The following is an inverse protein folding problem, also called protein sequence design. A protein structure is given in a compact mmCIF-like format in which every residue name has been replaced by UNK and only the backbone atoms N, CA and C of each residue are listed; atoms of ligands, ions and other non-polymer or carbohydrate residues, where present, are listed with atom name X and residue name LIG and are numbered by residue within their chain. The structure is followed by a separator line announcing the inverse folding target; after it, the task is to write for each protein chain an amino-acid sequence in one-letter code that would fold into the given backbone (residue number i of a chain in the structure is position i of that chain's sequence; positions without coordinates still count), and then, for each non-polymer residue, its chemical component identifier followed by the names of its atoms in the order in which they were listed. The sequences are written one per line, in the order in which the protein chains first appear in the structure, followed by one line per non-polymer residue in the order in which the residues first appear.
data_IF_462935300542
#
_entry.id   IF_462935300542
#
_cell.length_a   1.000
_cell.length_b   1.000
_cell.length_c   1.000
_cell.angle_alpha   90.00
_cell.angle_beta   90.00
_cell.angle_gamma   90.00
#
_symmetry.space_group_name_H-M   'P 1'
#
loop_
_entity.id
_entity.type
_entity.pdbx_description
1 polymer ?
#
# COMPACT_ATOMS: atom_id res chain seq x y z
N UNK A 1 17.87 14.06 3.80
CA UNK A 1 17.24 14.07 5.69
C UNK A 1 15.65 14.61 4.84
N UNK A 2 14.90 14.55 5.89
CA UNK A 2 13.51 15.32 6.35
C UNK A 2 14.13 15.63 7.65
N UNK A 3 13.21 16.88 7.93
CA UNK A 3 13.54 18.21 8.90
C UNK A 3 13.34 17.07 10.44
N UNK A 4 12.27 16.37 10.46
CA UNK A 4 12.07 15.35 11.58
C UNK A 4 13.41 14.31 11.99
N UNK A 5 13.70 13.75 10.57
CA UNK A 5 15.08 13.23 10.86
C UNK A 5 16.26 13.43 11.04
N UNK A 6 16.63 14.75 11.01
CA UNK A 6 17.48 15.96 10.81
C UNK A 6 17.03 16.42 12.35
N UNK A 7 16.09 16.08 13.13
CA UNK A 7 16.12 16.42 14.50
C UNK A 7 16.03 15.40 15.61
N UNK A 8 16.18 14.02 15.00
CA UNK A 8 16.05 12.70 15.65
C UNK A 8 14.87 12.28 16.31
N UNK A 9 13.93 12.73 16.05
CA UNK A 9 12.47 12.59 15.97
C UNK A 9 12.23 11.17 15.18
N UNK A 10 11.80 10.14 16.33
CA UNK A 10 11.39 9.01 15.95
C UNK A 10 9.92 9.16 15.22
N UNK A 11 8.89 7.89 14.32
CA UNK A 11 7.52 8.24 14.74
C UNK A 11 7.02 7.28 15.81
N UNK A 12 5.96 7.37 16.40
CA UNK A 12 5.19 6.81 17.48
C UNK A 12 4.47 5.02 16.21
N UNK A 13 4.68 4.31 16.84
CA UNK A 13 3.75 3.07 16.15
C UNK A 13 2.45 3.22 15.66
N UNK A 14 2.21 4.44 16.09
CA UNK A 14 0.64 4.70 15.95
C UNK A 14 0.62 5.98 14.81
N UNK A 15 1.58 6.62 15.00
CA UNK A 15 2.36 7.62 13.62
C UNK A 15 2.56 6.55 12.38
N UNK A 16 3.41 5.54 12.87
CA UNK A 16 3.51 4.54 11.62
C UNK A 16 2.14 3.88 11.01
N UNK A 17 1.93 3.75 11.50
CA UNK A 17 0.45 2.31 11.58
C UNK A 17 -1.10 3.28 10.21
N UNK A 18 -0.68 4.76 10.52
CA UNK A 18 -1.84 6.11 10.02
C UNK A 18 -1.45 5.98 8.72
N UNK A 19 0.35 6.58 8.48
CA UNK A 19 0.77 6.82 7.31
C UNK A 19 1.09 5.74 6.63
N UNK A 20 1.44 4.17 6.85
CA UNK A 20 1.32 2.84 6.09
C UNK A 20 -0.26 2.72 5.64
N UNK A 21 -1.07 3.16 6.28
CA UNK A 21 -2.57 3.18 5.69
C UNK A 21 -2.97 4.21 4.82
N UNK A 22 -2.76 5.03 4.92
CA UNK A 22 -3.03 6.23 3.99
C UNK A 22 -2.14 5.89 2.51
N UNK A 23 -1.06 5.12 2.63
CA UNK A 23 -0.49 5.25 1.80
C UNK A 23 -0.79 3.65 1.12
N UNK A 24 -1.67 2.68 1.62
CA UNK A 24 -2.43 1.98 1.62
C UNK A 24 -3.50 1.72 0.62
N UNK A 25 -4.33 2.65 0.74
CA UNK A 25 -5.07 3.45 0.57
C UNK A 25 -4.86 4.65 -0.52
N UNK A 26 -4.29 4.89 -0.59
CA UNK A 26 -3.81 6.06 -1.83
C UNK A 26 -3.14 4.76 -3.52
N UNK A 27 -2.51 3.50 -2.80
CA UNK A 27 -2.31 2.61 -3.85
C UNK A 27 -3.76 1.90 -4.22
N UNK A 28 -4.69 1.95 -3.62
CA UNK A 28 -6.09 1.34 -3.78
C UNK A 28 -6.92 2.43 -5.24
N UNK A 29 -6.63 3.45 -3.88
CA UNK A 29 -7.46 4.83 -5.39
C UNK A 29 -6.43 4.65 -6.59
N UNK A 30 -4.82 4.41 -6.88
CA UNK A 30 -4.74 4.24 -8.62
C UNK A 30 -4.80 3.28 -8.83
N UNK A 31 -5.11 1.98 -8.31
CA UNK A 31 -5.59 0.62 -8.57
C UNK A 31 -7.25 1.09 -9.51
N UNK A 32 -8.01 1.28 -8.58
CA UNK A 32 -9.09 1.65 -8.81
C UNK A 32 -9.08 2.65 -10.24
N UNK A 33 -8.93 4.03 -10.02
CA UNK A 33 -8.52 4.45 -11.10
C UNK A 33 -7.94 3.94 -12.45
N UNK A 34 -7.10 3.18 -12.23
CA UNK A 34 -6.48 2.18 -13.32
C UNK A 34 -7.30 1.16 -14.11
N UNK A 35 -8.22 0.64 -13.34
CA UNK A 35 -9.63 -0.49 -13.69
C UNK A 35 -10.54 0.19 -14.58
N UNK A 36 -10.78 1.90 -14.04
CA UNK A 36 -11.77 2.75 -14.54
C UNK A 36 -11.51 2.69 -16.09
N UNK A 37 -10.21 3.31 -15.97
CA UNK A 37 -9.61 3.95 -17.62
C UNK A 37 -9.46 2.59 -18.29
N UNK A 38 -9.29 1.53 -18.07
CA UNK A 38 -9.38 0.85 -18.93
C UNK A 38 -10.91 -0.02 -19.43
N UNK A 39 -11.90 0.19 -18.74
CA UNK A 39 -13.74 0.02 -18.87
C UNK A 39 -13.77 1.05 -19.79
N UNK A 40 -13.17 1.90 -19.66
CA UNK A 40 -13.94 3.29 -20.17
C UNK A 40 -12.66 3.46 -21.97
N UNK A 41 -11.49 2.83 -22.14
CA UNK A 41 -11.34 2.82 -23.23
C UNK A 41 -11.42 1.61 -24.20
N UNK A 42 -11.97 0.52 -23.27
CA UNK A 42 -12.66 -0.64 -24.14
C UNK A 42 -11.58 -1.56 -24.60
N UNK A 43 -12.07 -2.43 -25.94
CA UNK A 43 -11.67 -3.85 -25.94
C UNK A 43 -9.75 -3.39 -26.33
N UNK A 44 -10.37 -1.48 -27.03
CA UNK A 44 -8.30 -1.13 -27.56
C UNK A 44 -7.78 -1.48 -26.77
N UNK A 45 -7.99 -1.75 -25.31
CA UNK A 45 -6.90 -1.98 -23.89
C UNK A 45 -6.09 -2.99 -24.18
N UNK A 46 -6.64 -4.07 -24.99
CA UNK A 46 -5.73 -5.52 -24.90
C UNK A 46 -4.32 -5.17 -26.14
N UNK A 47 -4.41 -4.10 -26.66
CA UNK A 47 -2.96 -3.97 -27.37
C UNK A 47 -1.84 -3.79 -26.97
N UNK A 48 -0.54 -4.27 -27.47
CA UNK A 48 0.45 -3.65 -26.81
C UNK A 48 1.18 -2.02 -27.18
N UNK A 49 0.19 -1.63 -28.14
CA UNK A 49 0.37 -0.29 -28.45
C UNK A 49 -0.62 0.28 -27.69
N UNK A 50 -1.32 0.30 -26.92
CA UNK A 50 -1.92 0.63 -25.86
C UNK A 50 -1.46 0.93 -24.58
N UNK A 51 -0.58 2.06 -23.91
CA UNK A 51 -0.13 1.87 -22.93
C UNK A 51 -0.95 1.65 -21.50
N UNK A 52 -1.74 1.98 -21.61
CA UNK A 52 -2.87 1.41 -20.39
C UNK A 52 -2.77 -0.03 -19.71
N UNK A 53 -2.39 -0.91 -20.72
CA UNK A 53 -2.54 -2.56 -20.42
C UNK A 53 -1.21 -2.82 -19.48
N UNK A 54 -0.02 -1.67 -19.67
CA UNK A 54 1.18 -1.90 -19.07
C UNK A 54 0.67 -1.58 -17.46
N UNK A 55 0.21 -0.28 -17.46
CA UNK A 55 -0.30 0.25 -15.65
C UNK A 55 -1.28 -0.71 -15.07
N UNK A 56 -1.84 -1.53 -16.18
CA UNK A 56 -2.84 -2.48 -15.17
C UNK A 56 -2.08 -3.44 -15.07
N UNK A 57 -0.76 -4.23 -15.66
CA UNK A 57 -0.53 -5.18 -15.15
C UNK A 57 0.33 -4.90 -14.53
N UNK A 58 1.39 -3.79 -14.22
CA UNK A 58 2.08 -3.31 -13.30
C UNK A 58 1.80 -3.38 -11.85
N UNK A 59 0.18 -2.16 -12.07
CA UNK A 59 -0.15 -2.04 -10.65
C UNK A 59 -0.82 -3.44 -10.19
N UNK A 60 -1.62 -4.43 -10.54
CA UNK A 60 -1.43 -5.98 -9.80
C UNK A 60 -0.05 -6.42 -9.49
N UNK A 61 0.83 -6.13 -10.22
CA UNK A 61 2.51 -7.18 -9.07
C UNK A 61 2.53 -6.01 -7.92
N UNK A 62 2.12 -4.91 -8.32
CA UNK A 62 2.70 -3.38 -7.04
C UNK A 62 1.91 -4.36 -5.87
N UNK A 63 0.30 -4.12 -6.18
CA UNK A 63 -0.99 -4.41 -4.74
C UNK A 63 -0.85 -6.06 -3.89
N UNK A 64 0.16 -6.43 -4.92
CA UNK A 64 0.63 -7.70 -4.05
C UNK A 64 1.83 -7.69 -3.19
N UNK A 65 2.62 -6.75 -3.38
CA UNK A 65 3.90 -6.27 -2.24
C UNK A 65 3.56 -6.30 -0.74
N UNK A 66 4.37 -7.05 0.33
CA UNK A 66 3.75 -7.05 1.58
C UNK A 66 3.86 -5.56 1.95
N UNK A 67 4.41 -4.74 1.29
CA UNK A 67 4.32 -3.41 2.28
C UNK A 67 3.64 -2.55 1.99
N UNK A 68 2.14 -3.18 0.96
CA UNK A 68 1.33 -2.42 0.70
C UNK A 68 -0.02 -2.99 0.45
N UNK A 69 0.08 -4.33 1.08
CA UNK A 69 -1.19 -5.28 1.24
C UNK A 69 -1.99 -4.90 1.89
N UNK A 70 -3.39 -4.57 1.44
CA UNK A 70 -4.44 -4.10 2.34
C UNK A 70 -4.54 -5.09 3.56
N UNK A 71 -5.44 -6.49 3.14
CA UNK A 71 -5.66 -7.09 4.14
C UNK A 71 -4.50 -7.03 5.74
N UNK A 72 -3.73 -7.73 5.44
CA UNK A 72 -3.03 -7.88 6.57
C UNK A 72 -2.39 -6.14 7.46
N UNK A 73 -2.08 -5.54 6.29
CA UNK A 73 -2.18 -4.30 7.34
C UNK A 73 -3.13 -3.45 7.60
N UNK A 74 -4.33 -3.61 7.07
CA UNK A 74 -5.42 -2.92 7.88
C UNK A 74 -5.64 -4.02 8.85
N UNK A 75 -5.64 -5.20 9.19
CA UNK A 75 -5.69 -6.03 9.98
C UNK A 75 -4.60 -5.72 11.60
N UNK A 76 -3.15 -5.29 10.80
CA UNK A 76 -2.30 -5.17 12.16
C UNK A 76 -2.87 -3.36 13.06
N UNK A 77 -2.70 -2.76 11.27
CA UNK A 77 -3.90 -1.26 12.05
C UNK A 77 -5.02 -1.83 13.05
N UNK A 78 -5.99 -2.42 12.69
CA UNK A 78 -7.09 -2.23 13.53
C UNK A 78 -6.21 -2.66 15.25
N UNK A 79 -5.92 -4.00 14.93
CA UNK A 79 -5.25 -4.67 16.52
C UNK A 79 -4.49 -3.46 17.16
N UNK A 80 -3.92 -2.53 16.19
CA UNK A 80 -3.08 -1.10 17.23
C UNK A 80 -4.54 -0.71 17.48
N UNK A 81 -5.17 -0.23 16.83
CA UNK A 81 -6.07 1.17 17.13
C UNK A 81 -7.30 0.31 18.63
N UNK A 82 -6.86 -1.16 18.76
CA UNK A 82 -7.60 -1.93 19.50
C UNK A 82 -7.22 -2.16 20.95
N UNK A 83 -5.42 -1.87 21.05
CA UNK A 83 -4.43 -2.10 21.89
C UNK A 83 -4.46 -3.55 21.90
N UNK A 84 -4.54 -3.81 20.51
CA UNK A 84 -4.37 -5.74 20.34
C UNK A 84 -2.74 -5.98 19.97
N UNK A 85 -2.54 -7.11 20.23
CA UNK A 85 -1.23 -7.70 19.68
C UNK A 85 -0.93 -7.85 18.11
N UNK A 86 -0.04 -7.59 17.88
CA UNK A 86 0.72 -7.88 16.36
C UNK A 86 0.39 -9.44 16.02
N UNK A 87 -0.06 -10.05 15.00
CA UNK A 87 0.29 -11.14 14.41
C UNK A 87 1.53 -11.18 13.56
N UNK A 88 2.18 -12.29 13.60
CA UNK A 88 3.27 -12.64 12.77
C UNK A 88 3.33 -12.55 11.61
N UNK A 89 3.66 -11.13 10.62
CA UNK A 89 3.61 -11.00 9.63
C UNK A 89 5.18 -11.46 8.91
N UNK A 90 5.34 -12.16 7.79
CA UNK A 90 6.10 -12.48 6.63
C UNK A 90 6.03 -10.96 6.04
N UNK A 91 6.35 -9.88 6.64
CA UNK A 91 6.52 -8.23 6.08
C UNK A 91 7.84 -8.36 5.75
N UNK A 92 7.99 -7.86 4.32
CA UNK A 92 9.15 -7.30 3.77
C UNK A 92 9.61 -5.95 4.63
N UNK A 93 10.53 -6.56 5.72
CA UNK A 93 11.47 -5.46 6.47
C UNK A 93 10.64 -4.64 7.43
N UNK A 94 9.26 -4.41 8.24
CA UNK A 94 9.42 -3.87 9.67
C UNK A 94 9.53 -5.16 10.45
N UNK A 95 10.47 -4.34 11.63
CA UNK A 95 11.37 -5.10 12.51
C UNK A 95 9.48 -5.32 13.77
N UNK A 96 9.88 -6.20 14.24
CA UNK A 96 8.71 -6.95 15.39
C UNK A 96 9.60 -5.71 16.81
N UNK A 97 8.40 -5.18 16.41
CA UNK A 97 8.72 -4.33 18.36
C UNK A 97 7.74 -5.05 19.15
N UNK A 98 8.94 -5.66 19.95
CA UNK A 98 8.35 -6.62 21.02
C UNK A 98 8.56 -5.62 22.72
#
# INVERSE_FOLDING_TARGET
MDRRALAGIEFTGAEESEITMDLVHAVRLCAEAIDRLQLSLGSSTVSLRNPIQRFARDVRVLTTHGAIRFGPLAELSGRQLLGLEPFPMVAGGVPQVG
#
